data_IF_359922787951
#
_entry.id   IF_359922787951
#
_cell.length_a   1.000
_cell.length_b   1.000
_cell.length_c   1.000
_cell.angle_alpha   90.00
_cell.angle_beta   90.00
_cell.angle_gamma   90.00
#
_symmetry.space_group_name_H-M   'P 1'
#
loop_
_entity.id
_entity.type
_entity.pdbx_description
1 polymer ?
#
# COMPACT_ATOMS: atom_id res chain seq x y z
N UNK A 1 -3.67 -19.43 43.04
CA UNK A 1 -2.87 -18.38 42.92
C UNK A 1 -1.95 -18.62 42.08
N UNK A 2 -1.88 -18.29 40.46
CA UNK A 2 -1.15 -18.11 38.93
C UNK A 2 -0.06 -17.16 39.37
N UNK A 3 1.04 -17.26 39.26
CA UNK A 3 2.13 -16.54 39.37
C UNK A 3 2.68 -15.40 37.96
N UNK A 4 2.66 -14.52 37.76
CA UNK A 4 2.56 -13.76 36.75
C UNK A 4 4.28 -13.70 36.35
N UNK A 5 4.29 -13.80 35.11
CA UNK A 5 5.77 -14.19 34.85
C UNK A 5 6.03 -12.65 33.84
N UNK A 6 7.32 -11.81 34.47
CA UNK A 6 7.81 -10.99 34.51
C UNK A 6 7.83 -10.88 32.76
N UNK A 7 7.32 -9.76 32.13
CA UNK A 7 7.18 -9.48 30.88
C UNK A 7 9.04 -8.77 30.66
N UNK A 8 10.00 -9.29 30.13
CA UNK A 8 11.10 -8.78 30.16
C UNK A 8 11.47 -7.62 29.35
N UNK A 9 11.22 -6.01 29.77
CA UNK A 9 11.86 -5.32 28.62
C UNK A 9 12.89 -5.28 27.87
N UNK A 10 12.56 -4.89 26.19
CA UNK A 10 13.86 -4.58 25.48
C UNK A 10 14.96 -3.68 26.35
N UNK A 11 16.06 -4.14 26.30
CA UNK A 11 17.20 -3.78 27.00
C UNK A 11 17.33 -2.32 26.07
N UNK A 12 16.99 -1.56 27.32
CA UNK A 12 17.53 -0.21 26.86
C UNK A 12 18.70 0.38 26.25
N UNK A 13 18.64 0.43 24.63
CA UNK A 13 19.07 0.81 23.77
C UNK A 13 19.31 2.24 23.80
N UNK A 14 20.35 3.22 24.39
CA UNK A 14 20.54 4.83 24.82
C UNK A 14 20.20 5.48 23.57
N UNK A 15 18.37 5.55 23.27
CA UNK A 15 18.24 6.70 22.32
C UNK A 15 18.93 7.75 22.33
N UNK A 16 20.01 8.17 21.47
CA UNK A 16 20.80 9.43 21.50
C UNK A 16 19.64 10.17 20.30
N UNK A 17 18.55 11.05 20.99
CA UNK A 17 17.83 12.01 20.75
C UNK A 17 18.38 13.07 19.70
N UNK A 18 18.23 12.14 18.16
CA UNK A 18 18.43 13.52 17.46
C UNK A 18 17.85 14.52 17.57
N UNK A 19 18.03 15.94 17.26
CA UNK A 19 16.95 16.80 17.21
C UNK A 19 16.49 17.19 16.56
N UNK A 20 15.13 16.83 16.11
CA UNK A 20 13.93 16.90 15.11
C UNK A 20 13.81 18.28 15.78
N UNK A 21 13.33 19.37 14.95
CA UNK A 21 13.65 20.84 15.34
C UNK A 21 11.68 20.98 14.68
N UNK A 22 11.55 21.56 15.24
CA UNK A 22 10.20 22.28 15.22
C UNK A 22 10.09 23.04 14.03
N UNK A 23 9.26 22.18 13.03
CA UNK A 23 8.78 23.14 11.12
C UNK A 23 7.64 24.04 11.42
N UNK A 24 7.26 24.56 10.55
CA UNK A 24 6.11 25.21 10.54
C UNK A 24 4.73 24.29 10.26
N UNK A 25 4.91 23.27 10.02
CA UNK A 25 4.02 21.98 9.39
C UNK A 25 4.74 21.16 10.11
N UNK A 26 3.88 20.13 11.33
CA UNK A 26 4.57 19.18 12.00
C UNK A 26 4.46 17.76 10.88
N UNK A 27 3.72 17.85 9.75
CA UNK A 27 3.95 16.47 8.20
C UNK A 27 5.22 16.57 7.88
N UNK A 28 6.16 17.87 8.24
CA UNK A 28 7.00 17.93 7.15
C UNK A 28 8.61 17.63 8.16
N UNK A 29 7.92 17.39 9.38
CA UNK A 29 9.40 17.46 10.04
C UNK A 29 9.71 15.54 10.30
N UNK A 30 10.58 15.35 9.60
CA UNK A 30 10.79 13.99 8.64
C UNK A 30 12.20 13.84 9.99
N UNK A 31 11.98 12.07 10.43
CA UNK A 31 12.82 11.65 11.38
C UNK A 31 13.31 10.09 10.47
N UNK A 32 15.02 10.40 10.22
CA UNK A 32 15.36 9.64 9.52
C UNK A 32 15.46 8.18 10.03
N UNK A 33 15.41 8.18 11.68
CA UNK A 33 15.53 6.99 12.39
C UNK A 33 14.53 5.90 11.77
N UNK A 34 15.39 4.62 12.46
CA UNK A 34 15.08 3.43 11.71
C UNK A 34 13.77 2.65 12.17
N UNK A 35 14.34 3.15 13.68
CA UNK A 35 13.32 2.54 14.68
C UNK A 35 12.62 3.10 15.65
N UNK A 36 11.39 2.83 15.65
CA UNK A 36 10.75 3.19 16.23
C UNK A 36 10.19 2.62 17.94
N UNK A 37 9.55 3.13 18.73
CA UNK A 37 9.39 3.14 19.69
C UNK A 37 8.09 1.91 20.22
N UNK A 38 7.43 1.90 18.51
CA UNK A 38 6.46 0.21 18.76
C UNK A 38 7.00 -0.32 16.77
N UNK A 39 7.16 -1.24 16.79
CA UNK A 39 7.48 -1.80 15.90
C UNK A 39 6.38 -2.85 15.50
N UNK A 40 6.37 -3.31 13.97
CA UNK A 40 5.22 -4.38 13.71
C UNK A 40 5.42 -5.47 14.38
N UNK A 41 6.60 -5.73 14.72
CA UNK A 41 6.57 -7.21 15.59
C UNK A 41 5.73 -7.21 16.70
N UNK A 42 5.41 -5.77 17.25
CA UNK A 42 4.70 -5.72 18.33
C UNK A 42 2.85 -6.26 18.24
N UNK A 43 2.30 -6.22 17.28
CA UNK A 43 1.06 -6.33 16.55
C UNK A 43 -0.24 -5.68 18.21
N UNK A 44 -0.03 -4.55 17.77
CA UNK A 44 -0.87 -3.91 19.24
C UNK A 44 -2.13 -4.80 19.14
N UNK A 45 -2.91 -5.06 18.35
CA UNK A 45 -4.20 -5.53 18.51
C UNK A 45 -4.23 -7.06 18.31
N UNK A 46 -3.11 -7.81 18.65
CA UNK A 46 -3.18 -9.32 17.82
C UNK A 46 -3.04 -9.96 19.81
N UNK A 47 -3.74 -11.06 19.15
CA UNK A 47 -3.31 -12.08 20.42
C UNK A 47 -1.64 -12.54 20.25
N UNK A 48 -1.37 -13.07 21.51
CA UNK A 48 0.01 -13.31 21.13
C UNK A 48 0.25 -14.38 20.24
N UNK A 49 1.72 -13.63 19.30
CA UNK A 49 1.75 -14.37 18.03
C UNK A 49 2.12 -15.97 17.94
N UNK A 50 1.77 -16.84 17.26
CA UNK A 50 1.92 -17.85 16.72
C UNK A 50 3.16 -17.61 15.68
N UNK A 51 4.27 -18.50 15.91
CA UNK A 51 5.17 -18.94 14.76
C UNK A 51 4.42 -19.00 13.32
N UNK A 52 3.88 -18.34 12.47
CA UNK A 52 3.02 -18.26 11.56
C UNK A 52 4.49 -17.51 10.05
N UNK A 53 4.22 -18.88 9.08
CA UNK A 53 5.39 -18.22 7.96
C UNK A 53 4.32 -18.07 6.83
N UNK A 54 4.29 -16.79 6.39
CA UNK A 54 3.99 -16.21 5.50
C UNK A 54 4.83 -16.35 4.04
N UNK A 55 4.43 -16.27 2.71
CA UNK A 55 4.87 -16.67 1.74
C UNK A 55 5.57 -15.04 1.25
N UNK A 56 6.77 -15.37 0.90
CA UNK A 56 7.64 -13.65 0.42
C UNK A 56 7.41 -13.01 -0.56
N UNK A 57 6.25 -13.59 -1.39
CA UNK A 57 5.68 -12.76 -2.44
C UNK A 57 4.30 -12.65 -1.87
N UNK A 58 3.34 -11.82 -2.18
CA UNK A 58 2.09 -10.95 -2.07
C UNK A 58 1.26 -10.43 -3.06
N UNK A 59 0.12 -10.55 -3.11
CA UNK A 59 -0.87 -9.41 -3.55
C UNK A 59 -1.64 -9.09 -2.91
N UNK A 60 -1.62 -7.58 -2.67
CA UNK A 60 -2.37 -6.53 -2.00
C UNK A 60 -3.32 -6.04 -2.43
N UNK A 61 -5.28 -6.92 -2.43
CA UNK A 61 -6.33 -6.80 -3.33
C UNK A 61 -7.22 -5.97 -2.79
N UNK A 62 -7.02 -4.70 -3.41
CA UNK A 62 -8.52 -3.84 -2.46
C UNK A 62 -9.62 -4.17 -2.18
N UNK A 63 -10.11 -5.05 -3.34
CA UNK A 63 -11.63 -5.75 -3.32
C UNK A 63 -11.71 -6.95 -2.36
N UNK A 64 -12.17 -6.61 -1.61
CA UNK A 64 -12.32 -7.19 -0.25
C UNK A 64 -13.45 -8.87 -0.73
N UNK A 65 -14.89 -8.75 -1.30
CA UNK A 65 -14.90 -9.40 -1.80
C UNK A 65 -14.41 -10.35 -2.97
N UNK A 66 -13.81 -9.83 -4.08
CA UNK A 66 -12.87 -10.61 -4.97
C UNK A 66 -11.65 -11.40 -3.90
N UNK A 67 -11.18 -11.07 -3.07
CA UNK A 67 -10.41 -11.71 -2.38
C UNK A 67 -11.16 -13.21 -1.39
N UNK A 68 -11.78 -13.10 -0.31
CA UNK A 68 -13.10 -13.86 -0.45
C UNK A 68 -13.43 -14.48 -1.70
N UNK A 69 -13.99 -14.59 -2.39
CA UNK A 69 -14.10 -15.08 -3.33
C UNK A 69 -13.38 -16.18 -3.89
N UNK A 70 -11.94 -15.51 -4.15
CA UNK A 70 -10.81 -16.31 -4.52
C UNK A 70 -10.87 -17.45 -3.49
N UNK A 71 -10.19 -17.04 -2.02
CA UNK A 71 -10.43 -17.75 -1.01
C UNK A 71 -11.03 -19.03 -1.13
N UNK A 72 -12.61 -18.82 -1.14
CA UNK A 72 -13.28 -19.95 -1.50
C UNK A 72 -13.35 -20.86 -2.36
N UNK A 73 -13.11 -20.19 -3.77
CA UNK A 73 -13.24 -21.08 -4.96
C UNK A 73 -12.07 -21.75 -5.14
N UNK A 74 -10.88 -21.70 -4.24
CA UNK A 74 -9.45 -21.93 -4.22
C UNK A 74 -9.42 -22.85 -2.93
N UNK A 75 -10.13 -22.65 -1.91
CA UNK A 75 -9.80 -23.56 -0.88
C UNK A 75 -8.94 -23.28 -0.21
N UNK A 76 -8.04 -21.46 -0.80
CA UNK A 76 -7.55 -21.16 -0.31
C UNK A 76 -7.20 -21.22 1.50
N UNK A 77 -5.37 -21.92 2.09
CA UNK A 77 -6.12 -21.90 3.78
C UNK A 77 -5.37 -20.35 4.10
N UNK A 78 -6.53 -20.35 5.49
CA UNK A 78 -5.93 -18.95 6.21
C UNK A 78 -4.20 -18.82 6.56
N UNK A 79 -3.17 -18.89 6.66
CA UNK A 79 -1.99 -18.17 7.11
C UNK A 79 -1.17 -17.04 8.24
N UNK A 80 -2.03 -16.69 8.16
CA UNK A 80 -2.18 -15.41 9.14
C UNK A 80 -2.99 -14.18 9.30
N UNK A 81 -3.46 -13.23 10.11
CA UNK A 81 -4.41 -12.03 10.20
C UNK A 81 -3.80 -10.96 10.65
N UNK A 82 -3.72 -9.96 9.75
CA UNK A 82 -3.83 -8.26 10.07
C UNK A 82 -4.88 -7.83 11.07
N UNK A 83 -4.32 -6.96 11.81
CA UNK A 83 -5.37 -6.70 12.80
C UNK A 83 -5.32 -5.45 13.14
N UNK A 84 -6.98 -4.65 13.01
CA UNK A 84 -7.04 -3.25 13.56
C UNK A 84 -8.31 -2.84 14.10
N UNK A 85 -8.68 -1.90 14.76
CA UNK A 85 -10.05 -1.60 15.51
C UNK A 85 -10.81 -1.74 14.77
N UNK A 86 -10.71 -1.82 12.70
CA UNK A 86 -11.39 -2.09 12.14
C UNK A 86 -12.16 -3.54 12.01
N UNK A 87 -10.94 -4.79 12.76
CA UNK A 87 -11.58 -5.84 12.68
C UNK A 87 -10.36 -6.70 12.01
N UNK A 88 -10.17 -8.25 12.05
CA UNK A 88 -9.12 -8.77 11.70
C UNK A 88 -9.66 -8.95 9.55
N UNK A 89 -8.05 -8.77 9.39
CA UNK A 89 -7.91 -9.28 7.45
C UNK A 89 -7.60 -10.71 7.55
N UNK A 90 -7.89 -11.36 7.41
CA UNK A 90 -7.76 -12.88 7.11
C UNK A 90 -5.97 -12.57 5.84
N UNK A 91 -4.65 -12.93 5.76
CA UNK A 91 -3.89 -12.87 4.86
C UNK A 91 -4.09 -14.71 4.65
N UNK A 92 -4.41 -15.04 3.13
CA UNK A 92 -4.31 -16.51 2.82
C UNK A 92 -3.38 -16.86 1.96
N UNK A 93 -2.86 -17.97 1.39
CA UNK A 93 -2.68 -18.74 0.39
C UNK A 93 -2.98 -18.95 -0.64
N UNK A 94 -2.10 -19.15 -1.58
CA UNK A 94 -2.23 -20.03 -2.90
C UNK A 94 -1.12 -20.00 -3.44
N UNK A 95 -0.72 -21.64 -3.88
CA UNK A 95 -0.24 -22.11 -5.08
C UNK A 95 -0.36 -21.24 -6.57
N UNK A 96 0.77 -21.07 -6.99
CA UNK A 96 0.99 -20.13 -8.61
C UNK A 96 2.31 -21.21 -9.06
N UNK A 97 2.13 -21.94 -10.19
CA UNK A 97 3.42 -22.31 -10.51
C UNK A 97 4.48 -22.79 -9.36
N UNK A 98 3.61 -23.93 -8.92
CA UNK A 98 5.21 -24.14 -7.97
C UNK A 98 5.50 -23.24 -6.72
N UNK A 99 4.95 -22.11 -7.04
CA UNK A 99 5.32 -20.88 -5.89
C UNK A 99 4.50 -20.36 -5.19
N UNK A 100 4.58 -20.41 -3.78
CA UNK A 100 3.74 -19.51 -2.41
C UNK A 100 3.45 -18.48 -3.03
N UNK A 101 2.20 -18.04 -2.71
CA UNK A 101 1.78 -16.27 -3.00
C UNK A 101 0.86 -16.02 -2.20
N UNK A 102 0.74 -15.09 -1.00
CA UNK A 102 0.23 -14.43 -0.10
C UNK A 102 -0.94 -13.56 -0.82
N UNK A 103 -2.11 -13.58 -0.32
CA UNK A 103 -2.89 -12.24 -0.75
C UNK A 103 -3.68 -11.80 0.63
N UNK A 104 -4.20 -10.49 -0.07
CA UNK A 104 -5.17 -10.31 1.20
C UNK A 104 -5.57 -8.74 1.07
N UNK A 105 -6.61 -8.19 2.20
CA UNK A 105 -7.22 -7.36 1.55
C UNK A 105 -6.38 -6.18 2.84
N UNK A 106 -5.86 -5.30 2.05
CA UNK A 106 -4.86 -4.39 2.70
C UNK A 106 -5.32 -2.70 3.29
N UNK A 107 -6.92 -3.13 3.32
CA UNK A 107 -7.87 -1.88 3.94
C UNK A 107 -7.98 -0.75 2.53
N UNK A 108 -8.40 0.29 2.77
CA UNK A 108 -8.03 1.48 2.10
C UNK A 108 -7.96 2.72 2.98
N UNK A 109 -7.22 3.44 2.79
CA UNK A 109 -6.36 4.91 2.87
C UNK A 109 -5.30 4.49 3.37
N UNK A 110 -4.10 5.31 2.82
CA UNK A 110 -3.10 5.48 3.11
C UNK A 110 -2.42 4.65 4.44
N UNK A 111 -3.09 5.38 5.49
CA UNK A 111 -2.21 4.85 6.66
C UNK A 111 -2.88 3.43 7.41
N UNK A 112 -3.76 2.88 6.86
CA UNK A 112 -4.57 1.17 7.06
C UNK A 112 -4.08 0.42 6.38
N UNK A 113 -3.52 1.11 4.71
CA UNK A 113 -2.92 0.08 3.78
C UNK A 113 -1.61 0.35 4.34
N UNK A 114 -1.25 1.18 4.82
CA UNK A 114 0.21 1.31 5.10
C UNK A 114 0.85 0.16 6.74
N UNK A 115 -0.16 0.45 7.56
CA UNK A 115 0.11 -0.58 8.85
C UNK A 115 -0.14 -1.84 8.34
N UNK A 116 -0.67 -2.55 7.52
CA UNK A 116 -0.76 -3.67 7.23
C UNK A 116 -0.02 -4.40 6.32
N UNK A 117 0.72 -2.98 4.86
CA UNK A 117 1.84 -3.80 4.61
C UNK A 117 2.74 -3.94 5.53
N UNK A 118 3.05 -3.03 6.57
CA UNK A 118 4.19 -3.13 8.01
C UNK A 118 4.04 -4.71 8.33
N UNK A 119 3.03 -4.90 8.55
CA UNK A 119 2.72 -6.39 9.47
C UNK A 119 3.16 -7.34 8.59
N UNK A 120 2.25 -7.22 7.03
CA UNK A 120 2.94 -8.47 6.30
C UNK A 120 4.27 -8.14 5.83
N UNK A 121 5.16 -7.09 5.89
CA UNK A 121 6.31 -7.48 5.82
C UNK A 121 7.10 -8.37 7.01
N UNK A 122 7.14 -7.76 8.30
CA UNK A 122 7.03 -8.67 9.48
C UNK A 122 6.99 -9.53 9.62
N UNK A 123 5.85 -10.52 9.40
CA UNK A 123 5.17 -12.00 9.06
C UNK A 123 6.57 -12.56 7.58
N UNK A 124 7.52 -11.68 7.02
CA UNK A 124 7.63 -12.39 5.84
C UNK A 124 7.94 -11.73 4.30
N UNK A 125 7.00 -11.26 3.78
CA UNK A 125 6.94 -10.58 2.84
C UNK A 125 7.78 -9.40 2.22
N UNK A 126 8.53 -9.88 0.99
CA UNK A 126 9.69 -8.93 0.41
C UNK A 126 9.68 -8.43 -0.73
N UNK A 127 8.68 -9.30 -1.72
CA UNK A 127 7.90 -8.59 -2.73
C UNK A 127 6.39 -8.38 -2.99
N UNK A 128 5.79 -7.00 -3.35
CA UNK A 128 4.55 -7.07 -2.86
C UNK A 128 3.74 -6.56 -4.25
N UNK A 129 2.65 -6.68 -4.58
CA UNK A 129 1.71 -6.06 -5.90
C UNK A 129 0.42 -5.77 -5.32
N UNK A 130 0.46 -4.50 -5.34
CA UNK A 130 -1.02 -4.19 -5.25
C UNK A 130 -1.79 -3.19 -6.32
N UNK A 131 -3.64 -4.25 -6.08
CA UNK A 131 -3.68 -4.07 -7.58
C UNK A 131 -5.33 -3.43 -6.61
N UNK A 132 -6.11 -2.23 -7.35
CA UNK A 132 -7.53 -1.87 -6.54
C UNK A 132 -7.59 -0.86 -8.45
N UNK A 133 -9.01 -0.05 -7.43
CA UNK A 133 -9.33 0.61 -8.60
C UNK A 133 -8.80 2.19 -8.49
N UNK A 134 -9.11 3.39 -9.54
CA UNK A 134 -8.64 4.42 -9.17
C UNK A 134 -9.24 5.60 -10.62
N UNK A 135 -9.55 6.37 -9.93
CA UNK A 135 -10.52 7.34 -10.61
C UNK A 135 -9.37 8.13 -11.86
N UNK A 136 -9.89 7.52 -13.13
CA UNK A 136 -9.50 8.48 -14.46
C UNK A 136 -9.42 9.83 -14.51
N UNK A 137 -7.98 10.20 -14.41
CA UNK A 137 -7.67 11.83 -14.97
C UNK A 137 -7.93 11.96 -16.27
N UNK A 138 -7.32 11.09 -17.04
CA UNK A 138 -7.48 11.17 -18.36
C UNK A 138 -8.44 10.87 -19.11
N UNK A 139 -8.95 11.41 -20.34
CA UNK A 139 -10.18 10.85 -20.91
C UNK A 139 -9.71 10.05 -22.03
N UNK A 140 -8.44 9.41 -21.79
CA UNK A 140 -8.29 8.16 -23.12
C UNK A 140 -8.56 6.87 -22.05
N UNK A 141 -8.51 6.91 -21.25
CA UNK A 141 -8.91 5.96 -19.52
C UNK A 141 -10.04 4.99 -20.41
N UNK A 142 -10.01 4.54 -20.75
CA UNK A 142 -11.74 3.38 -20.37
C UNK A 142 -11.78 2.69 -19.74
N UNK A 143 -13.02 2.64 -18.74
CA UNK A 143 -13.43 1.78 -17.90
C UNK A 143 -12.90 0.31 -18.07
N UNK A 144 -12.11 0.27 -16.90
CA UNK A 144 -11.00 -1.36 -16.64
C UNK A 144 -10.08 -1.03 -16.95
N UNK A 145 -9.67 0.11 -18.06
CA UNK A 145 -8.29 -0.18 -18.35
C UNK A 145 -6.88 -0.07 -17.41
N UNK A 146 -6.25 -1.07 -17.70
CA UNK A 146 -5.01 -0.87 -16.40
C UNK A 146 -4.24 -0.15 -16.51
N UNK A 147 -3.62 0.71 -15.59
CA UNK A 147 -2.33 1.61 -15.66
C UNK A 147 -1.15 0.84 -14.95
N UNK A 148 -0.28 0.50 -14.56
CA UNK A 148 0.92 0.40 -14.07
C UNK A 148 1.19 1.80 -13.76
N UNK A 149 1.17 1.87 -12.50
CA UNK A 149 2.02 3.20 -11.69
C UNK A 149 3.19 3.19 -11.61
N UNK A 150 3.79 4.09 -12.42
CA UNK A 150 5.58 4.52 -12.48
C UNK A 150 5.97 5.14 -11.28
N UNK A 151 4.88 6.36 -11.17
CA UNK A 151 5.16 7.54 -9.59
C UNK A 151 3.75 7.61 -9.23
N UNK A 152 4.16 8.27 -7.65
CA UNK A 152 2.91 9.02 -7.28
C UNK A 152 2.83 10.38 -6.62
N UNK A 153 2.07 11.42 -6.78
CA UNK A 153 1.99 12.74 -6.38
C UNK A 153 1.62 12.58 -4.50
N UNK A 154 2.56 12.90 -3.75
CA UNK A 154 2.31 12.85 -2.30
C UNK A 154 1.77 13.70 -1.71
N UNK A 155 0.15 13.82 -2.08
CA UNK A 155 -0.99 14.69 -1.61
C UNK A 155 -1.74 13.71 -0.36
N UNK A 156 -1.00 12.47 0.44
CA UNK A 156 -1.62 12.25 1.43
C UNK A 156 -0.41 11.90 2.98
N UNK A 157 -0.72 11.75 3.98
CA UNK A 157 -0.17 12.16 4.97
C UNK A 157 1.12 11.20 5.42
N UNK A 158 0.84 10.01 5.28
CA UNK A 158 1.47 8.91 5.68
C UNK A 158 2.81 8.78 4.98
N UNK A 159 3.14 8.93 3.90
CA UNK A 159 4.23 8.70 2.94
C UNK A 159 5.66 10.11 3.46
N UNK A 160 4.95 10.63 4.56
CA UNK A 160 6.08 11.85 5.11
C UNK A 160 6.79 11.10 5.99
N UNK A 161 6.26 10.02 6.62
CA UNK A 161 6.61 9.83 8.04
C UNK A 161 7.45 8.66 7.56
N UNK A 162 8.06 7.99 6.25
CA UNK A 162 8.66 7.20 5.95
C UNK A 162 10.11 7.58 4.75
N UNK A 163 9.40 8.71 4.27
CA UNK A 163 10.63 9.60 3.58
C UNK A 163 10.60 11.13 3.50
N UNK A 164 11.78 11.42 3.56
CA UNK A 164 12.02 12.96 3.37
C UNK A 164 10.96 13.49 2.76
N UNK A 165 9.97 15.30 3.11
CA UNK A 165 8.89 15.91 2.11
C UNK A 165 9.99 15.93 0.76
N UNK A 166 8.91 15.23 -0.10
CA UNK A 166 9.23 15.85 -1.55
C UNK A 166 7.70 15.62 -2.37
N UNK A 167 7.68 16.27 -3.62
CA UNK A 167 6.48 16.00 -4.06
C UNK A 167 5.81 14.71 -5.10
N UNK A 168 6.84 13.72 -5.35
CA UNK A 168 6.73 12.56 -6.36
C UNK A 168 7.40 11.60 -5.60
N UNK A 169 6.97 10.87 -5.37
CA UNK A 169 7.77 9.34 -5.31
C UNK A 169 7.67 8.37 -6.36
N UNK A 170 8.99 8.04 -7.05
CA UNK A 170 8.92 7.33 -8.41
C UNK A 170 8.57 5.70 -7.63
N UNK A 171 8.56 4.78 -8.24
CA UNK A 171 8.29 3.29 -8.33
C UNK A 171 9.42 2.42 -8.85
N UNK A 172 9.65 1.39 -8.11
CA UNK A 172 10.50 0.60 -8.05
C UNK A 172 10.75 0.24 -10.00
N UNK A 173 11.84 0.22 -10.43
CA UNK A 173 11.76 0.58 -11.84
C UNK A 173 11.83 -1.31 -12.11
N UNK A 174 12.11 -2.31 -11.30
CA UNK A 174 12.44 -3.32 -11.39
C UNK A 174 10.65 -3.93 -11.60
N UNK A 175 10.05 -3.69 -10.57
CA UNK A 175 8.46 -3.92 -10.07
C UNK A 175 7.66 -3.55 -11.45
N UNK A 176 7.82 -2.39 -11.92
CA UNK A 176 7.41 -1.96 -13.59
C UNK A 176 7.42 -2.70 -14.02
N UNK A 177 9.20 -3.04 -14.67
CA UNK A 177 9.22 -3.74 -15.72
C UNK A 177 8.61 -5.03 -15.68
N UNK A 178 8.43 -5.69 -14.29
CA UNK A 178 7.85 -7.02 -14.34
C UNK A 178 6.46 -7.20 -14.64
N UNK A 179 5.56 -5.87 -14.09
CA UNK A 179 3.97 -6.02 -14.51
C UNK A 179 3.43 -5.73 -15.84
N UNK A 180 4.78 -4.85 -16.14
CA UNK A 180 4.37 -4.64 -17.93
C UNK A 180 4.58 -6.06 -18.72
N UNK A 181 5.71 -6.56 -18.17
CA UNK A 181 6.51 -7.72 -19.16
C UNK A 181 4.64 -9.11 -18.87
N UNK A 182 4.60 -9.06 -17.97
CA UNK A 182 3.25 -10.25 -17.29
C UNK A 182 2.10 -9.83 -17.96
N UNK A 183 1.38 -8.38 -18.16
CA UNK A 183 0.72 -7.76 -18.73
C UNK A 183 0.93 -8.18 -20.59
N UNK A 184 2.30 -7.63 -21.18
CA UNK A 184 2.26 -7.62 -22.33
C UNK A 184 1.88 -9.78 -22.76
N UNK A 185 2.70 -10.18 -21.96
CA UNK A 185 2.66 -11.99 -21.80
C UNK A 185 0.75 -12.30 -22.37
N UNK A 186 0.24 -11.83 -21.71
CA UNK A 186 -1.18 -12.08 -21.15
C UNK A 186 -1.89 -11.69 -22.50
N UNK A 187 -1.16 -10.73 -23.69
CA UNK A 187 -1.93 -9.62 -24.55
C UNK A 187 -2.63 -8.60 -23.71
N UNK A 188 -2.73 -8.43 -22.71
CA UNK A 188 -3.57 -7.25 -22.06
C UNK A 188 -2.84 -5.49 -22.44
N UNK A 189 -3.84 -4.93 -23.26
CA UNK A 189 -3.37 -3.40 -23.44
C UNK A 189 -3.07 -2.87 -22.29
N UNK A 190 -2.31 -2.20 -21.96
CA UNK A 190 -2.03 -1.43 -20.88
C UNK A 190 -1.52 -0.06 -20.63
N UNK A 191 -1.83 1.32 -19.54
CA UNK A 191 -1.29 2.68 -19.72
C UNK A 191 -0.42 2.52 -18.66
N UNK A 192 1.06 3.15 -18.45
CA UNK A 192 1.62 3.42 -17.45
C UNK A 192 1.98 4.73 -17.66
N UNK A 193 1.75 5.13 -16.16
CA UNK A 193 2.00 6.81 -15.62
C UNK A 193 1.97 7.12 -14.61
N UNK A 194 2.12 8.10 -13.75
CA UNK A 194 1.71 8.86 -12.85
C UNK A 194 0.56 8.87 -12.01
N UNK A 195 0.31 8.46 -11.02
CA UNK A 195 -1.32 8.37 -10.17
C UNK A 195 -0.63 9.82 -8.77
N UNK A 196 -1.87 10.14 -8.81
CA UNK A 196 -2.35 11.21 -7.39
C UNK A 196 -2.64 10.34 -6.18
N UNK A 197 -1.80 10.32 -5.71
CA UNK A 197 -2.50 10.02 -3.78
C UNK A 197 -3.10 11.18 -3.38
N UNK A 198 -4.48 10.89 -2.81
CA UNK A 198 -4.74 11.57 -1.98
C UNK A 198 -5.54 10.78 -0.54
N UNK A 199 -5.49 11.65 0.76
CA UNK A 199 -6.35 11.01 1.80
C UNK A 199 -7.91 11.42 1.82
N UNK A 200 -8.05 12.36 0.66
CA UNK A 200 -9.07 12.70 0.57
C UNK A 200 -10.18 12.91 -0.70
N UNK A 201 -10.92 11.93 -0.69
CA UNK A 201 -11.51 11.76 -2.00
C UNK A 201 -13.11 12.66 -2.15
N UNK A 202 -13.47 13.58 -1.18
CA UNK A 202 -14.56 14.35 -0.90
C UNK A 202 -14.10 15.35 -1.48
N UNK A 203 -13.00 15.52 -1.32
CA UNK A 203 -11.94 16.97 -1.74
C UNK A 203 -11.01 16.96 -2.84
N UNK A 204 -11.37 16.07 -4.19
CA UNK A 204 -10.62 16.09 -5.31
C UNK A 204 -11.77 17.36 -6.02
N UNK A 205 -11.61 18.66 -5.76
CA UNK A 205 -12.11 19.73 -6.57
C UNK A 205 -11.03 20.05 -7.76
N UNK A 206 -12.20 20.69 -8.53
CA UNK A 206 -11.85 20.77 -10.44
C UNK A 206 -10.52 21.60 -10.39
N UNK A 207 -10.06 22.44 -9.32
CA UNK A 207 -8.55 23.12 -9.41
C UNK A 207 -7.33 22.01 -9.15
N UNK A 208 -7.75 21.45 -8.12
CA UNK A 208 -6.73 20.05 -7.63
C UNK A 208 -6.66 18.90 -8.85
N UNK A 209 -7.65 18.85 -9.65
CA UNK A 209 -7.62 17.72 -11.18
C UNK A 209 -7.48 18.29 -11.94
N UNK A 210 -6.94 19.23 -12.04
CA UNK A 210 -6.73 20.24 -13.00
C UNK A 210 -5.35 20.48 -12.74
N UNK A 211 -4.89 21.04 -11.88
CA UNK A 211 -3.41 20.88 -11.63
C UNK A 211 -2.66 19.25 -11.56
N UNK A 212 -3.02 18.19 -10.89
CA UNK A 212 -2.87 17.51 -11.03
C UNK A 212 -2.75 16.62 -12.34
N UNK A 213 -3.47 16.78 -13.49
CA UNK A 213 -3.33 16.66 -14.63
C UNK A 213 -2.37 17.65 -15.22
N UNK A 214 -1.91 18.59 -15.12
CA UNK A 214 -0.82 19.23 -15.43
C UNK A 214 0.34 19.06 -14.85
N UNK A 215 0.42 17.92 -14.10
CA UNK A 215 1.30 17.25 -13.52
C UNK A 215 1.83 15.61 -13.84
N UNK A 216 0.77 15.44 -14.88
CA UNK A 216 1.01 14.61 -15.57
C UNK A 216 0.35 13.09 -15.02
N UNK A 217 -0.83 13.57 -14.07
CA UNK A 217 -1.43 12.41 -13.48
C UNK A 217 -2.51 12.14 -14.32
N UNK A 218 -2.30 10.80 -14.74
CA UNK A 218 -3.36 9.98 -15.13
C UNK A 218 -4.56 9.63 -14.40
N UNK A 219 -4.60 8.92 -13.27
CA UNK A 219 -5.34 8.30 -12.15
C UNK A 219 -5.36 9.26 -10.59
N UNK A 220 -5.98 8.94 -10.05
CA UNK A 220 -6.02 9.49 -8.73
C UNK A 220 -6.70 7.83 -7.57
N UNK A 221 -5.80 7.57 -6.67
CA UNK A 221 -6.18 6.71 -5.57
C UNK A 221 -5.85 7.27 -4.07
N UNK A 222 -5.37 6.47 -3.14
CA UNK A 222 -5.75 7.01 -1.97
C UNK A 222 -4.06 6.29 -1.21
N UNK A 223 -3.67 5.50 -2.09
CA UNK A 223 -2.54 4.74 -1.14
C UNK A 223 -0.95 4.42 -2.09
N UNK A 224 -0.94 4.51 -3.01
CA UNK A 224 0.42 4.53 -3.75
C UNK A 224 1.78 4.69 -3.29
N UNK A 225 1.54 6.48 -3.09
CA UNK A 225 2.64 6.85 -2.43
C UNK A 225 3.14 6.54 -1.07
N UNK A 226 1.68 6.11 -0.11
CA UNK A 226 2.42 5.79 1.19
C UNK A 226 3.43 4.11 1.19
N UNK A 227 2.44 3.15 0.16
CA UNK A 227 3.12 2.10 0.04
C UNK A 227 4.48 2.02 -0.55
N UNK A 228 4.58 2.78 -1.71
CA UNK A 228 5.93 3.17 -1.97
C UNK A 228 6.95 3.47 -1.15
N UNK A 229 6.61 4.65 0.01
CA UNK A 229 7.18 4.44 0.52
C UNK A 229 7.69 4.03 1.66
N UNK A 230 6.86 3.11 2.53
CA UNK A 230 7.02 2.27 3.33
C UNK A 230 7.78 0.67 2.67
N UNK A 231 7.90 0.58 1.69
CA UNK A 231 8.75 -0.37 0.68
C UNK A 231 9.87 -0.16 0.37
N UNK A 232 10.47 1.51 0.31
CA UNK A 232 11.51 1.99 0.31
C UNK A 232 12.13 2.21 1.34
N UNK A 233 11.65 2.45 2.56
CA UNK A 233 11.96 2.42 3.89
C UNK A 233 12.59 0.94 4.16
N UNK A 234 11.33 0.22 3.99
CA UNK A 234 12.13 -1.32 4.56
C UNK A 234 12.85 -2.06 3.85
N UNK A 235 12.92 -1.59 2.80
CA UNK A 235 13.65 -2.53 1.64
C UNK A 235 13.30 -3.78 1.09
N UNK A 236 11.58 -3.80 1.03
CA UNK A 236 11.16 -4.37 -0.05
C UNK A 236 10.73 -4.15 -1.25
N UNK A 237 10.64 -5.05 -2.23
CA UNK A 237 9.85 -4.46 -3.68
C UNK A 237 8.43 -4.21 -3.61
N UNK A 238 8.20 -3.21 -4.00
CA UNK A 238 6.55 -3.07 -4.37
C UNK A 238 6.17 -2.47 -5.55
N UNK A 239 5.17 -3.08 -6.43
CA UNK A 239 4.61 -2.60 -7.27
C UNK A 239 3.24 -2.12 -7.16
N UNK A 240 2.25 -1.27 -8.31
CA UNK A 240 1.17 -0.94 -8.01
C UNK A 240 0.42 -1.23 -9.77
N UNK A 241 -0.68 -2.14 -9.90
CA UNK A 241 -1.32 -2.33 -10.43
C UNK A 241 -3.16 -1.11 -10.57
N UNK A 242 -3.41 -0.74 -11.22
CA UNK A 242 -4.71 0.38 -11.11
C UNK A 242 -5.21 -0.43 -12.22
N UNK A 243 -6.82 -0.44 -11.90
CA UNK A 243 -7.66 0.14 -13.50
C UNK A 243 -8.45 1.28 -13.35
N UNK A 244 -8.69 2.17 -14.37
CA UNK A 244 -9.58 3.25 -14.46
C UNK A 244 -11.17 2.80 -14.36
N UNK A 245 -11.64 3.47 -12.95
CA UNK A 245 -13.22 3.20 -12.71
C UNK A 245 -13.88 4.42 -13.50
N UNK A 246 -14.30 5.05 -12.73
CA UNK A 246 -15.18 6.23 -12.41
C UNK A 246 -13.80 7.28 -13.36
N UNK A 247 -14.47 8.58 -13.65
CA UNK A 247 -13.78 9.29 -13.96
C UNK A 247 -14.31 10.76 -13.02
N UNK A 248 -12.62 11.80 -13.51
CA UNK A 248 -13.05 13.20 -13.11
C UNK A 248 -12.22 13.69 -14.11
N UNK A 249 -11.91 13.14 -15.49
CA UNK A 249 -11.45 13.92 -16.74
C UNK A 249 -12.42 14.76 -16.99
N UNK A 250 -13.61 14.80 -17.29
CA UNK A 250 -14.29 15.60 -17.85
C UNK A 250 -14.92 17.07 -16.67
N UNK A 251 -15.82 17.73 -16.99
CA UNK A 251 -16.39 19.00 -16.21
C UNK A 251 -17.23 18.35 -14.64
N UNK A 252 -17.46 17.37 -14.82
CA UNK A 252 -18.49 16.75 -13.69
C UNK A 252 -17.90 15.45 -13.56
N UNK A 253 -18.10 14.73 -12.30
CA UNK A 253 -17.53 13.14 -12.00
C UNK A 253 -18.26 12.05 -13.12
N UNK A 254 -17.96 11.27 -13.39
CA UNK A 254 -18.78 10.15 -14.35
C UNK A 254 -18.26 9.38 -13.50
N UNK A 255 -19.37 8.44 -13.20
CA UNK A 255 -19.47 6.82 -12.29
C UNK A 255 -19.15 5.84 -12.84
N UNK A 256 -19.38 6.42 -14.45
CA UNK A 256 -19.42 4.92 -15.74
C UNK A 256 -19.99 3.56 -15.59
N UNK A 257 -21.27 4.01 -14.55
CA UNK A 257 -22.40 2.66 -14.49
C UNK A 257 -22.53 2.51 -15.74
#
# INVERSE_FOLDING_TARGET
VAGERPVRAPGSASYKRGRLSRGAYPILEFDPERTALIEPSVHLCAPAREEVEVPPRAVMCFFGDVVNRIAREREAPKVADLYSEHGVHPIFELEHRSERVAFFQPGVGAPLAALFMEEAIDYGCRALVACGGAGALDDDLALGHPVVVSAAVRDEGTSYHYLAPARLIEASLSAVEVIQGVLKSAGVAFSTGTTWSTDALYRETPDKVALRRQEGCITVEMEAAALMAVARFRGVEFGQLVYAGDSLAGESWDARD
#
